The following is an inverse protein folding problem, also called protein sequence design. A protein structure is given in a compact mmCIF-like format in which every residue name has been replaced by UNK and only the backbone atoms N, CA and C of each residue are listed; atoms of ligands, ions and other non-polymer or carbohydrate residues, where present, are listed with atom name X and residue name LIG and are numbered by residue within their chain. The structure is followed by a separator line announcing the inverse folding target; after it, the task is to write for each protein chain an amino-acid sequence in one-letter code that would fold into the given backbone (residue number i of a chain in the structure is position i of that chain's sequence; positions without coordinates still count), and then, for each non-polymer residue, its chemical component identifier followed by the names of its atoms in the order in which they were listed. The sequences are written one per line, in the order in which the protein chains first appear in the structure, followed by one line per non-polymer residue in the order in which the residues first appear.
data_IF_730414469081
#
_entry.id   IF_730414469081
#
_cell.length_a   1.000
_cell.length_b   1.000
_cell.length_c   1.000
_cell.angle_alpha   90.00
_cell.angle_beta   90.00
_cell.angle_gamma   90.00
#
_symmetry.space_group_name_H-M   'P 1'
#
loop_
_entity.id
_entity.type
_entity.pdbx_description
1 polymer ?
#
# COMPACT_ATOMS: atom_id res chain seq x y z
N UNK A 1 -27.03 22.37 -8.93
CA UNK A 1 -26.31 21.37 -8.12
C UNK A 1 -25.11 22.58 -7.46
N UNK A 2 -25.12 22.84 -5.96
CA UNK A 2 -24.05 23.63 -5.66
C UNK A 2 -23.25 22.80 -5.29
N UNK A 3 -21.82 23.19 -5.21
CA UNK A 3 -20.70 22.53 -4.66
C UNK A 3 -20.53 21.66 -3.26
N UNK A 4 -20.98 22.30 -2.52
CA UNK A 4 -21.61 21.33 -1.13
C UNK A 4 -22.53 20.23 -1.16
N UNK A 5 -23.30 20.26 -2.25
CA UNK A 5 -24.64 19.20 -2.35
C UNK A 5 -23.37 18.15 -3.32
N UNK A 6 -22.90 18.68 -4.37
CA UNK A 6 -21.72 17.85 -4.94
C UNK A 6 -21.11 16.82 -4.38
N UNK A 7 -20.17 17.79 -3.13
CA UNK A 7 -19.25 17.10 -2.48
C UNK A 7 -20.44 15.73 -1.04
N UNK A 8 -21.56 16.27 -0.88
CA UNK A 8 -22.73 15.33 0.18
C UNK A 8 -22.89 14.22 -0.64
N UNK A 9 -23.08 14.28 -2.09
CA UNK A 9 -24.10 13.19 -2.90
C UNK A 9 -23.29 12.01 -2.89
N UNK A 10 -23.80 10.88 -2.46
CA UNK A 10 -23.44 9.77 -2.23
C UNK A 10 -22.68 8.92 -3.43
N UNK A 11 -21.50 9.08 -3.41
CA UNK A 11 -20.67 8.81 -4.64
C UNK A 11 -21.35 6.83 -4.70
N UNK A 12 -22.02 6.74 -6.02
CA UNK A 12 -22.60 5.65 -6.36
C UNK A 12 -21.77 4.99 -7.32
N UNK A 13 -20.73 4.60 -6.77
CA UNK A 13 -19.67 4.03 -7.87
C UNK A 13 -20.13 3.02 -8.55
N UNK A 14 -19.97 2.63 -10.02
CA UNK A 14 -20.47 1.96 -10.53
C UNK A 14 -19.62 0.65 -10.53
N UNK A 15 -20.10 -0.42 -10.68
CA UNK A 15 -19.63 -2.49 -10.46
C UNK A 15 -18.52 -1.53 -11.76
N UNK A 16 -17.91 -1.24 -12.85
CA UNK A 16 -17.13 -1.01 -13.63
C UNK A 16 -16.14 -0.24 -12.70
N UNK A 17 -16.50 1.11 -12.49
CA UNK A 17 -15.21 1.40 -11.76
C UNK A 17 -14.62 1.12 -10.64
N UNK A 18 -15.07 0.39 -9.82
CA UNK A 18 -15.12 -0.89 -8.82
C UNK A 18 -13.78 -1.80 -9.12
N UNK A 19 -13.96 -2.29 -10.27
CA UNK A 19 -13.69 -3.36 -10.97
C UNK A 19 -12.42 -2.51 -11.64
N UNK A 20 -12.40 -1.35 -11.91
CA UNK A 20 -11.01 -0.61 -12.75
C UNK A 20 -10.13 -0.29 -11.38
N UNK A 21 -10.73 0.59 -10.41
CA UNK A 21 -10.12 0.46 -9.27
C UNK A 21 -9.04 -0.41 -8.77
N UNK A 22 -9.55 -1.60 -8.43
CA UNK A 22 -9.00 -3.08 -8.65
C UNK A 22 -8.03 -3.56 -9.16
N UNK A 23 -7.98 -3.42 -10.97
CA UNK A 23 -7.05 -3.34 -11.54
C UNK A 23 -5.77 -2.43 -11.66
N UNK A 24 -6.01 -1.28 -11.12
CA UNK A 24 -5.19 -0.08 -11.02
C UNK A 24 -4.45 -0.66 -9.55
N UNK A 25 -4.94 -0.64 -8.67
CA UNK A 25 -3.82 -1.19 -7.57
C UNK A 25 -3.18 -2.29 -7.64
N UNK A 26 -3.47 -3.37 -8.28
CA UNK A 26 -2.66 -4.60 -8.45
C UNK A 26 -1.85 -3.87 -9.47
N UNK A 27 -1.55 -3.28 -10.48
CA UNK A 27 -0.74 -2.91 -11.28
C UNK A 27 0.30 -2.00 -10.20
N UNK A 28 -0.33 -0.57 -9.70
CA UNK A 28 0.41 0.15 -8.34
C UNK A 28 1.47 -0.94 -7.65
N UNK A 29 0.73 -1.83 -7.37
CA UNK A 29 1.51 -3.25 -6.34
C UNK A 29 2.38 -3.80 -7.12
N UNK A 30 2.06 -4.56 -8.19
CA UNK A 30 3.37 -4.73 -8.68
C UNK A 30 4.69 -3.94 -9.21
N UNK A 31 4.15 -2.88 -9.78
CA UNK A 31 5.11 -1.61 -9.73
C UNK A 31 6.24 -1.35 -8.54
N UNK A 32 5.23 -1.80 -7.36
CA UNK A 32 5.93 -1.15 -6.28
C UNK A 32 6.67 -2.49 -5.10
N UNK A 33 7.09 -3.61 -6.05
CA UNK A 33 7.51 -4.96 -5.52
C UNK A 33 8.57 -4.84 -6.70
N UNK A 34 8.24 -4.34 -7.91
CA UNK A 34 9.41 -4.28 -9.31
C UNK A 34 10.30 -3.60 -8.42
N UNK A 35 9.92 -2.41 -8.04
CA UNK A 35 11.42 -1.29 -7.68
C UNK A 35 11.85 -1.64 -6.65
N UNK A 36 11.18 -2.44 -5.08
CA UNK A 36 11.68 -2.93 -4.12
C UNK A 36 12.93 -3.89 -4.60
N UNK A 37 12.51 -4.70 -5.20
CA UNK A 37 13.44 -5.83 -5.86
C UNK A 37 14.25 -5.42 -6.62
N UNK A 38 14.30 -4.37 -7.78
CA UNK A 38 15.36 -3.54 -8.31
C UNK A 38 16.06 -2.88 -7.53
N UNK A 39 15.71 -2.23 -6.57
CA UNK A 39 16.60 -0.90 -5.77
C UNK A 39 17.17 -2.24 -4.44
N UNK A 40 17.04 -3.63 -4.23
CA UNK A 40 17.41 -4.10 -3.17
C UNK A 40 17.19 -3.69 -1.89
N UNK A 41 15.62 -3.36 -2.11
CA UNK A 41 14.68 -2.99 -0.58
C UNK A 41 13.69 -3.62 -0.55
N UNK A 42 13.81 -5.10 -0.23
CA UNK A 42 13.04 -5.98 0.11
C UNK A 42 12.55 -5.90 0.94
N UNK A 43 13.07 -6.17 1.81
CA UNK A 43 13.00 -6.40 3.92
C UNK A 43 12.16 -5.11 3.96
N UNK A 44 12.85 -3.76 3.49
CA UNK A 44 11.96 -2.47 3.39
C UNK A 44 10.56 -2.48 3.07
N UNK A 45 10.71 -2.70 2.30
CA UNK A 45 9.33 -2.85 1.33
C UNK A 45 8.32 -3.35 2.21
N UNK A 46 8.85 -4.70 2.47
CA UNK A 46 7.85 -5.49 3.27
C UNK A 46 7.50 -4.93 4.52
N UNK A 47 8.39 -4.33 5.44
CA UNK A 47 8.18 -3.72 6.78
C UNK A 47 7.09 -2.59 6.37
N UNK A 48 7.38 -1.54 5.05
CA UNK A 48 6.14 -0.40 4.88
C UNK A 48 4.95 -1.14 4.72
N UNK A 49 5.32 -2.07 3.81
CA UNK A 49 3.60 -2.83 3.13
C UNK A 49 2.99 -3.35 4.58
N UNK A 50 3.77 -3.72 5.42
CA UNK A 50 3.16 -4.16 6.80
C UNK A 50 2.60 -3.43 7.86
N UNK A 51 3.23 -2.35 7.44
CA UNK A 51 2.80 -1.31 8.55
C UNK A 51 1.66 -0.29 8.02
N UNK A 52 1.97 -0.27 6.85
CA UNK A 52 0.79 0.33 6.29
C UNK A 52 -0.93 -0.40 6.44
N UNK A 53 -0.38 -1.81 5.87
CA UNK A 53 -1.51 -2.75 6.27
C UNK A 53 -2.08 -2.55 7.91
N UNK A 54 -1.56 -2.56 8.08
CA UNK A 54 -2.16 -2.43 9.91
C UNK A 54 -2.89 -1.50 9.91
N UNK A 55 -2.06 -0.42 9.62
CA UNK A 55 -2.90 1.52 9.45
C UNK A 55 -4.27 1.42 9.53
N UNK A 56 -3.97 0.66 7.88
CA UNK A 56 -5.11 0.26 6.79
C UNK A 56 -6.34 -0.47 7.58
N UNK A 57 -6.30 -1.67 8.40
CA UNK A 57 -6.81 -2.33 8.59
C UNK A 57 -7.45 -1.72 10.36
N UNK A 58 -6.86 -0.90 11.14
CA UNK A 58 -6.93 -0.10 12.27
C UNK A 58 -8.21 0.79 12.06
N UNK A 59 -7.88 1.67 10.64
CA UNK A 59 -8.64 2.36 9.64
C UNK A 59 -10.34 1.78 9.64
N UNK A 60 -10.01 0.70 8.75
CA UNK A 60 -11.56 -0.24 8.24
C UNK A 60 -12.13 -0.50 9.07
N UNK A 61 -11.43 -1.00 10.62
CA UNK A 61 -12.13 -1.69 11.76
C UNK A 61 -12.86 -0.44 12.09
N UNK A 62 -12.31 0.90 12.24
CA UNK A 62 -12.83 2.02 13.16
C UNK A 62 -14.45 2.45 12.68
N UNK A 63 -13.76 2.87 10.82
CA UNK A 63 -14.96 3.02 9.71
C UNK A 63 -16.27 1.65 10.12
N UNK A 64 -16.01 1.04 10.32
CA UNK A 64 -17.24 -0.38 10.35
C UNK A 64 -17.17 -0.15 11.91
N UNK A 65 -16.69 -0.03 13.00
CA UNK A 65 -17.63 0.08 14.35
C UNK A 65 -18.33 1.20 14.53
N UNK A 66 -18.00 2.51 13.43
CA UNK A 66 -18.83 3.82 14.15
C UNK A 66 -19.68 3.50 13.20
N UNK A 67 -19.94 2.11 12.36
CA UNK A 67 -21.34 2.31 11.36
C UNK A 67 -21.27 3.97 10.17
N UNK A 68 -19.91 4.18 9.77
CA UNK A 68 -19.58 4.89 8.84
C UNK A 68 -19.35 4.00 7.37
N UNK A 69 -19.50 3.04 7.46
CA UNK A 69 -19.44 1.87 6.10
C UNK A 69 -19.76 0.44 6.45
N UNK A 70 -20.98 0.54 5.93
CA UNK A 70 -21.80 -1.08 5.32
C UNK A 70 -21.51 -1.97 5.06
N UNK A 71 -20.66 -3.16 5.30
CA UNK A 71 -19.69 -4.26 4.77
C UNK A 71 -20.84 -5.44 5.45
N UNK A 72 -21.16 -6.01 4.11
CA UNK A 72 -21.69 -7.81 4.43
C UNK A 72 -20.38 -8.16 5.02
N UNK A 73 -20.65 -9.22 5.91
CA UNK A 73 -19.36 -10.25 6.45
C UNK A 73 -18.85 -11.00 5.18
N UNK A 74 -19.49 -10.89 4.26
CA UNK A 74 -19.02 -11.90 2.97
C UNK A 74 -17.63 -10.70 2.19
N UNK A 75 -17.60 -9.76 2.88
CA UNK A 75 -16.71 -8.75 2.08
C UNK A 75 -15.24 -8.54 2.32
N UNK A 76 -14.98 -9.37 4.00
CA UNK A 76 -13.85 -9.25 4.74
C UNK A 76 -12.45 -9.41 3.76
N UNK A 77 -12.59 -10.33 2.41
CA UNK A 77 -11.30 -9.92 1.45
C UNK A 77 -11.64 -8.72 0.77
N UNK A 78 -12.71 -7.98 0.36
CA UNK A 78 -12.69 -6.48 0.03
C UNK A 78 -11.59 -5.97 0.59
N UNK A 79 -11.91 -5.63 1.81
CA UNK A 79 -11.69 -5.11 3.36
C UNK A 79 -10.22 -5.15 3.55
N UNK A 80 -9.70 -6.10 3.45
CA UNK A 80 -8.23 -6.85 3.58
C UNK A 80 -7.08 -6.27 2.20
N UNK A 81 -8.44 -6.68 1.67
CA UNK A 81 -7.53 -6.28 -0.02
C UNK A 81 -7.45 -4.63 -0.13
N UNK A 82 -8.25 -4.01 0.58
CA UNK A 82 -7.73 -2.35 0.53
C UNK A 82 -7.16 -2.34 1.58
N UNK A 83 -7.18 -2.82 2.52
CA UNK A 83 -6.24 -1.95 3.50
C UNK A 83 -4.64 -2.57 3.24
N UNK A 84 -4.39 -3.50 2.84
CA UNK A 84 -3.09 -4.10 1.87
C UNK A 84 -3.07 -3.28 0.60
N UNK A 85 -3.54 -2.76 -0.03
CA UNK A 85 -3.28 -2.38 -1.08
C UNK A 85 -3.09 -0.47 -1.70
N UNK A 86 -4.34 -0.21 -0.53
CA UNK A 86 -4.05 1.24 -0.47
C UNK A 86 -3.31 2.00 -0.36
N UNK A 87 -1.97 1.88 1.26
CA UNK A 87 -1.64 2.37 1.79
C UNK A 87 0.02 1.77 0.82
N UNK A 88 -0.05 0.71 1.48
CA UNK A 88 1.51 -0.34 1.02
C UNK A 88 2.16 0.09 -0.21
N UNK A 89 1.26 0.01 -0.84
CA UNK A 89 2.06 -0.39 -2.77
C UNK A 89 2.90 1.38 -2.58
N UNK A 90 2.16 2.33 -2.82
CA UNK A 90 2.16 3.50 -2.30
C UNK A 90 3.61 4.38 -1.61
N UNK A 91 3.57 3.88 -0.52
CA UNK A 91 4.42 3.77 0.55
C UNK A 91 6.02 3.85 0.00
N UNK A 92 5.78 2.63 -0.40
CA UNK A 92 7.59 1.56 -1.10
C UNK A 92 7.97 2.54 -2.44
N UNK A 93 6.49 2.95 -3.42
CA UNK A 93 7.32 3.87 -4.18
C UNK A 93 7.74 4.94 -3.79
N UNK A 94 7.18 5.48 -2.76
CA UNK A 94 7.54 7.16 -2.08
C UNK A 94 8.86 6.78 -1.85
N UNK A 95 8.86 5.71 -1.19
CA UNK A 95 10.55 5.63 0.04
C UNK A 95 11.22 5.55 -1.04
N UNK A 96 11.37 4.74 -2.31
CA UNK A 96 12.27 4.85 -2.98
C UNK A 96 12.54 5.97 -4.02
N UNK A 97 11.69 6.70 -4.51
CA UNK A 97 11.66 7.35 -5.34
C UNK A 97 12.48 8.70 -4.59
N UNK A 98 11.90 8.80 -3.19
CA UNK A 98 12.53 10.19 -2.27
C UNK A 98 14.34 9.22 -1.82
N UNK A 99 14.78 8.29 -1.78
CA UNK A 99 16.12 8.00 -2.41
C UNK A 99 16.75 8.13 -3.25
N UNK A 100 16.06 8.20 -4.24
CA UNK A 100 16.52 8.00 -5.63
C UNK A 100 17.11 9.78 -5.86
N UNK A 101 16.05 10.98 -5.64
CA UNK A 101 15.90 12.43 -5.77
C UNK A 101 16.52 12.90 -4.53
N UNK A 102 17.47 12.17 -3.50
CA UNK A 102 18.30 12.24 -2.91
C UNK A 102 17.35 13.16 -1.22
N UNK A 103 16.05 13.12 -1.18
CA UNK A 103 15.56 13.26 -0.42
C UNK A 103 16.10 12.83 1.02
N UNK A 104 15.77 11.35 1.16
CA UNK A 104 16.59 10.72 2.87
C UNK A 104 17.69 9.94 1.55
N UNK A 105 18.46 9.39 2.73
CA UNK A 105 19.41 7.87 2.91
C UNK A 105 19.05 6.90 3.46
N UNK A 106 18.17 6.17 2.17
CA UNK A 106 17.93 4.76 2.72
C UNK A 106 19.31 3.39 2.51
N UNK A 107 19.85 4.15 1.92
CA UNK A 107 21.21 3.13 1.57
C UNK A 107 21.38 1.81 2.72
N UNK A 108 21.24 1.90 4.03
CA UNK A 108 21.55 1.60 4.86
C UNK A 108 20.55 0.34 5.19
N UNK A 109 19.05 0.56 4.72
CA UNK A 109 18.13 -0.67 4.66
C UNK A 109 18.26 -1.63 3.66
N UNK A 110 19.14 -1.37 2.72
CA UNK A 110 19.24 -1.90 1.21
C UNK A 110 19.66 -3.92 1.71
N UNK A 111 19.17 -4.49 1.32
CA UNK A 111 19.06 -5.67 1.17
C UNK A 111 20.84 -6.20 0.79
N UNK A 112 21.18 -7.06 1.48
CA UNK A 112 22.68 -8.09 1.62
C UNK A 112 23.20 -8.34 0.41
N UNK A 113 24.03 -8.05 -0.48
CA UNK A 113 24.61 -8.78 -1.56
C UNK A 113 24.82 -10.24 -1.42
N UNK A 114 24.87 -10.76 -2.95
CA UNK A 114 25.22 -12.12 -3.09
C UNK A 114 26.15 -12.07 -2.31
N UNK A 115 27.19 -11.56 -2.48
CA UNK A 115 28.96 -10.79 -1.47
C UNK A 115 28.64 -10.95 -0.69
N UNK A 116 27.72 -10.55 -0.01
CA UNK A 116 27.94 -10.29 1.52
C UNK A 116 27.66 -11.43 2.76
N UNK A 117 27.42 -12.65 2.60
CA UNK A 117 27.03 -13.60 3.00
C UNK A 117 28.05 -15.05 3.24
N UNK A 118 29.72 -14.04 2.74
CA UNK A 118 30.77 -14.90 2.94
C UNK A 118 31.60 -15.24 3.48
N UNK A 119 31.74 -14.33 5.21
CA UNK A 119 32.27 -14.21 5.62
C UNK A 119 31.90 -13.40 7.19
N UNK A 120 31.94 -14.52 8.57
CA UNK A 120 32.23 -14.23 9.52
C UNK A 120 32.36 -15.59 10.16
N UNK A 121 33.47 -16.87 9.70
CA UNK A 121 33.55 -18.03 10.35
C UNK A 121 34.94 -17.90 11.27
N UNK A 122 35.68 -16.69 11.49
CA UNK A 122 36.77 -16.82 12.29
C UNK A 122 36.50 -16.48 13.98
#
# INVERSE_FOLDING_TARGET
MSFVEWLTDPVIISRYLVNAYFIVMAIISIVAIVMAIRTRFKWMAVYLWMMAGLIGLVWEVTLFLTGSRDYALGNSGELLYHALTEGGSGLVITFVFANWIGIIDADRYRDPGPEDTGGDDE
#
